data_IF_324967925086
#
_entry.id   IF_324967925086
#
_cell.length_a   1.000
_cell.length_b   1.000
_cell.length_c   1.000
_cell.angle_alpha   90.00
_cell.angle_beta   90.00
_cell.angle_gamma   90.00
#
_symmetry.space_group_name_H-M   'P 1'
#
loop_
_entity.id
_entity.type
_entity.pdbx_description
1 polymer ?
#
# COMPACT_ATOMS: atom_id res chain seq x y z
N UNK A 1 -21.21 25.27 -32.89
CA UNK A 1 -22.15 24.47 -31.85
C UNK A 1 -21.40 23.25 -31.95
N UNK A 2 -20.30 22.85 -33.07
CA UNK A 2 -19.53 20.90 -32.40
C UNK A 2 -19.16 21.25 -31.77
N UNK A 3 -17.83 21.90 -31.36
CA UNK A 3 -17.02 22.40 -30.46
C UNK A 3 -17.18 21.98 -28.98
N UNK A 4 -18.43 22.36 -28.71
CA UNK A 4 -18.80 22.53 -26.94
C UNK A 4 -19.72 21.19 -26.94
N UNK A 5 -20.57 20.63 -28.03
CA UNK A 5 -20.79 19.08 -27.86
C UNK A 5 -19.60 18.14 -27.54
N UNK A 6 -18.33 18.19 -28.54
CA UNK A 6 -17.64 17.59 -28.26
C UNK A 6 -16.93 17.59 -26.99
N UNK A 7 -16.56 18.90 -26.38
CA UNK A 7 -16.34 19.16 -25.14
C UNK A 7 -16.88 18.81 -23.86
N UNK A 8 -18.40 18.95 -24.15
CA UNK A 8 -19.49 17.81 -23.01
C UNK A 8 -18.97 16.20 -22.80
N UNK A 9 -19.20 16.13 -24.17
CA UNK A 9 -19.25 14.46 -23.88
C UNK A 9 -17.74 14.20 -23.94
N UNK A 10 -16.45 14.52 -24.26
CA UNK A 10 -15.22 14.26 -23.25
C UNK A 10 -15.63 14.28 -22.68
N UNK A 11 -16.01 15.66 -21.29
CA UNK A 11 -16.19 15.74 -19.86
C UNK A 11 -17.18 14.85 -19.51
N UNK A 12 -17.82 14.28 -19.97
CA UNK A 12 -18.63 13.06 -19.24
C UNK A 12 -18.19 11.59 -18.98
N UNK A 13 -17.41 11.10 -20.68
CA UNK A 13 -16.71 10.15 -20.72
C UNK A 13 -15.49 9.65 -19.79
N UNK A 14 -15.34 11.05 -19.46
CA UNK A 14 -14.24 11.13 -17.95
C UNK A 14 -14.34 10.68 -17.18
N UNK A 15 -16.02 11.10 -16.55
CA UNK A 15 -16.42 10.95 -15.10
C UNK A 15 -17.07 9.72 -15.35
N UNK A 16 -17.52 8.86 -16.25
CA UNK A 16 -18.35 7.63 -16.38
C UNK A 16 -17.04 6.78 -15.88
N UNK A 17 -15.91 6.69 -16.91
CA UNK A 17 -14.58 6.10 -16.53
C UNK A 17 -13.99 6.06 -15.43
N UNK A 18 -14.11 7.13 -14.63
CA UNK A 18 -13.42 7.64 -13.77
C UNK A 18 -14.61 6.61 -12.02
N UNK A 19 -15.72 7.02 -12.53
CA UNK A 19 -17.05 6.08 -11.72
C UNK A 19 -16.85 4.92 -11.69
N UNK A 20 -16.22 4.06 -13.05
CA UNK A 20 -16.28 2.53 -13.38
C UNK A 20 -15.24 2.15 -12.65
N UNK A 21 -14.21 2.82 -13.21
CA UNK A 21 -12.73 2.58 -12.34
C UNK A 21 -12.70 2.23 -10.71
N UNK A 22 -13.61 3.51 -9.87
CA UNK A 22 -13.69 3.41 -8.48
C UNK A 22 -14.33 2.22 -8.10
N UNK A 23 -15.20 1.82 -8.52
CA UNK A 23 -16.57 0.76 -8.16
C UNK A 23 -15.22 -0.79 -8.38
N UNK A 24 -14.86 -0.99 -9.66
CA UNK A 24 -13.83 -2.07 -9.81
C UNK A 24 -13.19 -1.89 -8.72
N UNK A 25 -12.40 -0.86 -8.48
CA UNK A 25 -11.44 -1.07 -7.31
C UNK A 25 -11.91 -1.06 -5.76
N UNK A 26 -12.73 -0.50 -6.23
CA UNK A 26 -13.47 -1.30 -4.20
C UNK A 26 -13.92 -2.64 -4.16
N UNK A 27 -14.57 -3.30 -5.29
CA UNK A 27 -14.93 -4.86 -5.41
C UNK A 27 -13.02 -4.87 -5.41
N UNK A 28 -12.06 -5.18 -5.49
CA UNK A 28 -11.12 -5.78 -5.83
C UNK A 28 -10.44 -5.12 -3.99
N UNK A 29 -10.81 -3.95 -3.71
CA UNK A 29 -10.09 -4.19 -2.49
C UNK A 29 -11.14 -4.87 -1.19
N UNK A 30 -12.44 -4.67 -1.29
CA UNK A 30 -13.09 -5.53 -0.30
C UNK A 30 -13.09 -7.25 -0.34
N UNK A 31 -12.92 -7.64 -1.86
CA UNK A 31 -12.30 -8.64 -1.81
C UNK A 31 -10.85 -9.26 -1.26
N UNK A 32 -10.32 -8.74 -1.54
CA UNK A 32 -8.67 -8.75 -0.61
C UNK A 32 -8.71 -9.04 0.65
N UNK A 33 -9.84 -7.49 1.16
CA UNK A 33 -9.68 -7.91 2.74
C UNK A 33 -10.46 -8.28 3.67
N UNK A 34 -11.40 -9.60 2.72
CA UNK A 34 -11.97 -10.75 3.21
C UNK A 34 -10.99 -11.24 3.74
N UNK A 35 -9.73 -11.41 3.53
CA UNK A 35 -9.06 -12.68 3.63
C UNK A 35 -7.54 -11.80 4.79
N UNK A 36 -8.05 -10.50 5.70
CA UNK A 36 -7.28 -10.27 6.34
C UNK A 36 -7.86 -10.43 7.73
N UNK A 37 -7.31 -10.24 9.27
CA UNK A 37 -7.61 -10.35 10.67
C UNK A 37 -8.69 -9.26 10.83
N UNK A 38 -8.20 -8.39 10.07
CA UNK A 38 -8.93 -6.73 10.44
C UNK A 38 -9.52 -5.84 9.42
N UNK A 39 -10.76 -6.70 8.93
CA UNK A 39 -11.38 -6.07 7.32
C UNK A 39 -11.61 -4.25 7.92
N UNK A 40 -11.99 -3.68 8.74
CA UNK A 40 -12.81 -2.81 8.67
C UNK A 40 -10.84 -1.93 8.46
N UNK A 41 -9.64 -1.71 9.08
CA UNK A 41 -8.48 -1.59 9.18
C UNK A 41 -8.28 -1.63 7.64
N UNK A 42 -8.93 -2.48 6.84
CA UNK A 42 -8.37 -3.00 5.48
C UNK A 42 -8.76 -2.19 4.65
N UNK A 43 -9.92 -2.02 4.61
CA UNK A 43 -11.20 -1.48 3.49
C UNK A 43 -11.04 0.49 4.43
N UNK A 44 -11.68 0.85 4.97
CA UNK A 44 -11.91 2.13 5.64
C UNK A 44 -11.09 3.15 6.01
N UNK A 45 -9.92 2.14 7.06
CA UNK A 45 -8.96 3.21 7.36
C UNK A 45 -7.73 2.88 7.08
N UNK A 46 -7.34 2.23 5.39
CA UNK A 46 -6.01 2.06 5.23
C UNK A 46 -6.18 1.76 3.44
N UNK A 47 -6.58 1.13 2.83
CA UNK A 47 -6.79 0.93 1.69
C UNK A 47 -8.14 2.41 0.60
N UNK A 48 -9.02 2.47 1.17
CA UNK A 48 -10.01 3.39 0.64
C UNK A 48 -9.96 4.97 1.03
N UNK A 49 -8.85 5.52 2.36
CA UNK A 49 -8.06 6.34 2.64
C UNK A 49 -6.55 7.01 1.88
N UNK A 50 -6.03 5.59 1.52
CA UNK A 50 -4.70 6.28 0.82
C UNK A 50 -5.06 6.33 -1.11
N UNK A 51 -4.59 7.43 -1.41
CA UNK A 51 -5.27 8.12 -2.76
C UNK A 51 -4.42 6.68 -3.73
N UNK A 52 -3.37 6.51 -3.75
CA UNK A 52 -2.73 5.00 -4.77
C UNK A 52 -3.66 4.19 -4.56
N UNK A 53 -4.00 3.68 -4.15
CA UNK A 53 -4.45 2.03 -4.02
C UNK A 53 -6.11 2.73 -4.44
N UNK A 54 -6.89 3.94 -3.86
CA UNK A 54 -8.02 4.34 -4.62
C UNK A 54 -7.86 4.53 -5.93
N UNK A 55 -6.42 4.90 -6.81
CA UNK A 55 -6.27 5.36 -8.29
C UNK A 55 -6.35 3.58 -8.61
N UNK A 56 -5.72 2.83 -8.33
CA UNK A 56 -5.44 1.43 -8.64
C UNK A 56 -6.25 1.27 -9.94
N UNK A 57 -6.40 0.72 -11.15
CA UNK A 57 -7.31 0.14 -11.95
C UNK A 57 -7.08 -1.21 -12.10
N UNK A 58 -6.51 -1.94 -11.45
CA UNK A 58 -6.23 -3.68 -11.06
C UNK A 58 -5.50 -4.04 -10.00
N UNK A 59 -5.31 -5.21 -10.00
CA UNK A 59 -5.17 -6.04 -8.92
C UNK A 59 -3.27 -5.73 -8.30
N UNK A 60 -2.53 -5.89 -10.06
CA UNK A 60 -1.06 -5.72 -10.19
C UNK A 60 -1.01 -3.94 -9.22
N UNK A 61 -1.49 -3.01 -9.88
CA UNK A 61 -0.84 -1.65 -9.23
C UNK A 61 -1.62 -1.36 -8.09
N UNK A 62 -2.78 -1.94 -7.54
CA UNK A 62 -3.08 -2.05 -5.99
C UNK A 62 -2.03 -2.75 -5.13
N UNK A 63 -1.55 -3.67 -5.80
CA UNK A 63 -0.27 -4.39 -4.63
C UNK A 63 0.73 -3.80 -5.11
N UNK A 64 1.08 -3.05 -5.70
CA UNK A 64 2.02 -1.90 -5.69
C UNK A 64 2.04 -1.31 -4.65
N UNK A 65 0.63 -0.29 -4.74
CA UNK A 65 0.35 0.78 -3.99
C UNK A 65 0.39 0.15 -2.33
N UNK A 66 -0.47 -1.11 -2.20
CA UNK A 66 -0.40 -1.50 -0.64
C UNK A 66 1.59 -1.82 -0.27
N UNK A 67 2.26 -2.45 -1.20
CA UNK A 67 3.65 -2.57 -0.93
C UNK A 67 4.28 -1.44 -0.13
N UNK A 68 4.37 -0.35 -1.31
CA UNK A 68 4.71 1.11 -0.83
C UNK A 68 4.17 1.54 -0.12
N UNK A 69 3.07 1.47 0.56
CA UNK A 69 2.68 2.30 1.40
C UNK A 69 2.97 1.44 2.81
N UNK A 70 3.20 0.01 2.66
CA UNK A 70 3.99 -1.12 3.89
C UNK A 70 5.16 -0.52 4.12
N UNK A 71 5.92 -0.10 2.98
CA UNK A 71 7.52 0.42 3.10
C UNK A 71 7.29 1.83 3.91
N UNK A 72 6.59 2.74 3.48
CA UNK A 72 6.90 3.65 3.90
C UNK A 72 6.70 4.04 5.38
N UNK A 73 5.89 3.30 5.87
CA UNK A 73 5.31 3.02 7.30
C UNK A 73 6.49 2.00 7.87
N UNK A 74 6.82 1.38 7.42
CA UNK A 74 7.92 0.98 8.49
C UNK A 74 9.50 1.46 8.09
N UNK A 75 9.60 1.93 7.22
CA UNK A 75 10.83 3.23 7.28
C UNK A 75 10.59 4.40 8.14
N UNK A 76 9.05 4.67 8.41
CA UNK A 76 8.96 5.89 9.51
C UNK A 76 9.36 5.01 10.57
N UNK A 77 8.88 3.76 10.93
CA UNK A 77 8.92 3.28 11.86
C UNK A 77 10.30 3.33 12.74
N UNK A 78 11.02 2.53 11.65
CA UNK A 78 12.34 2.30 11.96
C UNK A 78 13.43 3.96 12.49
N UNK A 79 12.69 4.80 11.19
CA UNK A 79 13.01 6.08 12.24
C UNK A 79 12.45 6.71 13.46
N UNK A 80 11.70 6.58 13.57
CA UNK A 80 11.35 6.89 14.92
C UNK A 80 11.89 6.17 16.38
N UNK A 81 11.93 4.72 16.11
CA UNK A 81 12.49 3.62 16.85
C UNK A 81 14.08 4.50 16.81
N UNK A 82 14.57 4.62 16.26
CA UNK A 82 16.30 5.14 16.05
C UNK A 82 16.31 6.29 16.72
N UNK A 83 15.32 7.45 16.67
CA UNK A 83 15.11 8.68 17.16
C UNK A 83 14.93 8.51 18.78
N UNK A 84 13.81 7.54 18.82
CA UNK A 84 13.66 7.17 20.58
C UNK A 84 14.66 6.81 21.31
N UNK A 85 15.22 5.87 20.93
CA UNK A 85 17.01 4.83 21.26
C UNK A 85 17.90 6.08 21.85
N UNK A 86 18.46 7.28 21.06
CA UNK A 86 18.62 8.48 21.95
C UNK A 86 18.26 9.38 22.57
N UNK A 87 16.85 8.78 23.07
CA UNK A 87 16.12 9.82 24.18
C UNK A 87 15.70 9.44 25.25
N UNK A 88 15.46 8.11 24.88
CA UNK A 88 15.12 6.99 26.27
C UNK A 88 16.18 6.08 26.47
N UNK A 89 17.05 6.44 27.71
CA UNK A 89 18.10 5.49 27.76
C UNK A 89 17.65 4.17 28.49
N UNK A 90 16.41 4.18 29.22
CA UNK A 90 16.23 3.27 29.81
C UNK A 90 15.80 2.04 29.03
N UNK A 91 15.47 2.14 27.44
CA UNK A 91 14.87 1.45 26.69
C UNK A 91 15.60 0.98 25.07
N UNK A 92 16.79 1.86 25.36
CA UNK A 92 17.31 1.81 24.08
C UNK A 92 17.60 0.77 23.52
N UNK A 93 17.98 -0.71 23.99
CA UNK A 93 18.30 -1.77 23.71
C UNK A 93 17.03 -1.95 22.91
N UNK A 94 16.22 -2.16 23.55
CA UNK A 94 14.70 -2.76 23.10
C UNK A 94 14.46 -1.53 21.69
N UNK A 95 14.40 -0.32 21.58
CA UNK A 95 14.91 0.60 20.39
C UNK A 95 14.96 0.21 19.50
N UNK A 96 16.33 -0.02 19.63
CA UNK A 96 17.33 -0.49 18.64
C UNK A 96 16.84 -1.79 17.79
N UNK A 97 16.75 -2.75 18.83
CA UNK A 97 16.43 -4.21 18.11
C UNK A 97 15.29 -3.74 17.23
N UNK A 98 14.24 -2.99 17.48
CA UNK A 98 12.89 -2.72 16.83
C UNK A 98 13.26 -1.49 15.72
N UNK A 99 14.25 -0.96 15.64
CA UNK A 99 14.75 -0.11 14.49
C UNK A 99 15.61 -1.24 13.39
N UNK A 100 15.97 -2.14 13.96
CA UNK A 100 16.41 -3.36 13.10
C UNK A 100 15.94 -4.45 12.48
N UNK A 101 14.99 -4.64 13.19
CA UNK A 101 13.76 -5.33 12.94
C UNK A 101 12.99 -4.48 11.67
N UNK A 102 12.96 -3.49 11.66
CA UNK A 102 12.38 -2.39 10.83
C UNK A 102 13.10 -2.38 9.55
N UNK A 103 14.34 -2.27 9.44
CA UNK A 103 15.26 -2.24 8.45
C UNK A 103 15.35 -3.50 7.79
N UNK A 104 14.92 -4.57 8.77
CA UNK A 104 14.66 -5.75 7.47
C UNK A 104 13.50 -5.83 6.68
N UNK A 105 12.59 -5.79 7.74
CA UNK A 105 11.03 -5.62 6.69
C UNK A 105 11.24 -4.95 5.69
N UNK A 106 11.65 -3.41 5.80
CA UNK A 106 12.10 -2.86 4.87
C UNK A 106 12.58 -3.78 3.46
N UNK A 107 13.70 -3.86 3.82
CA UNK A 107 14.66 -4.99 3.06
C UNK A 107 13.68 -5.93 1.97
N UNK A 108 12.63 -6.51 3.40
CA UNK A 108 12.15 -7.73 2.25
C UNK A 108 10.57 -7.24 1.39
N UNK A 109 10.44 -6.25 1.83
CA UNK A 109 9.37 -5.53 0.83
C UNK A 109 9.74 -4.85 -0.14
N UNK A 110 10.93 -4.29 0.22
CA UNK A 110 11.65 -3.76 -1.00
C UNK A 110 11.96 -5.03 -2.02
N UNK A 111 12.23 -6.09 -2.03
CA UNK A 111 12.21 -7.37 -2.31
C UNK A 111 11.15 -7.91 -3.46
N UNK A 112 9.51 -8.07 -2.30
CA UNK A 112 8.71 -8.09 -2.84
C UNK A 112 8.00 -6.77 -4.13
N UNK A 113 8.61 -6.30 -3.95
CA UNK A 113 8.14 -4.87 -5.24
C UNK A 113 9.01 -4.93 -6.22
N UNK A 114 9.93 -5.21 -6.04
CA UNK A 114 10.90 -6.14 -7.50
C UNK A 114 10.06 -7.36 -8.39
N UNK A 115 10.23 -8.45 -7.53
CA UNK A 115 9.55 -9.51 -7.68
C UNK A 115 8.07 -9.70 -8.17
N UNK A 116 7.64 -8.88 -7.78
CA UNK A 116 5.85 -8.54 -8.27
C UNK A 116 5.79 -8.69 -9.26
N UNK A 117 6.23 -7.86 -10.46
CA UNK A 117 6.95 -7.83 -11.54
C UNK A 117 7.68 -8.87 -12.46
N UNK A 118 7.90 -9.71 -11.76
CA UNK A 118 8.49 -10.90 -12.48
C UNK A 118 7.16 -12.33 -11.97
N UNK A 119 7.34 -12.90 -10.62
CA UNK A 119 6.63 -13.62 -10.65
C UNK A 119 5.55 -13.05 -8.77
N UNK A 120 4.47 -13.72 -8.69
CA UNK A 120 3.69 -13.13 -7.80
C UNK A 120 3.96 -14.07 -6.38
N UNK A 121 4.55 -15.10 -6.35
CA UNK A 121 4.81 -16.41 -5.96
C UNK A 121 6.03 -15.95 -5.14
N UNK A 122 7.13 -15.25 -5.87
CA UNK A 122 8.54 -15.31 -5.19
C UNK A 122 8.10 -13.54 -4.21
N UNK A 123 7.08 -12.84 -4.72
CA UNK A 123 6.98 -11.23 -4.04
C UNK A 123 6.11 -11.77 -2.68
N UNK A 124 5.01 -12.97 -2.70
CA UNK A 124 4.46 -13.48 -1.43
C UNK A 124 5.12 -13.76 -0.41
N UNK A 125 6.42 -14.74 -0.64
CA UNK A 125 7.29 -15.48 -0.11
C UNK A 125 7.85 -14.07 0.88
N UNK A 126 8.10 -13.01 0.20
CA UNK A 126 9.04 -12.06 0.44
C UNK A 126 8.11 -11.19 1.48
N UNK A 127 6.73 -10.82 1.14
CA UNK A 127 5.76 -10.31 2.16
C UNK A 127 6.04 -11.15 3.46
N UNK A 128 5.33 -12.40 3.55
CA UNK A 128 5.45 -13.34 4.47
C UNK A 128 6.08 -13.30 5.42
N UNK A 129 7.62 -13.36 4.86
CA UNK A 129 8.74 -12.97 5.81
C UNK A 129 9.35 -11.63 6.03
N UNK A 130 8.49 -10.57 5.72
CA UNK A 130 8.59 -9.49 6.51
C UNK A 130 7.50 -9.16 7.81
N UNK A 131 6.46 -10.20 7.54
CA UNK A 131 5.87 -10.34 9.19
C UNK A 131 6.06 -11.42 9.99
N UNK A 132 7.41 -12.57 10.03
CA UNK A 132 7.88 -13.38 10.43
C UNK A 132 9.07 -13.42 11.33
#
# INVERSE_FOLDING_TARGET
SNNFFVLTMAILSQFLVASTSALTNREYIDANCQRVKNKTFCVDHTLTTYPPTVSATGLLPLAEAVINLAIAHAEKTAGFAAETAKNEAALKTQFNECHDAYVAIVASLKSASLELKETSDTANYDVMVSGD
#
